data_IF_951140459370
#
_entry.id   IF_951140459370
#
_cell.length_a   1.000
_cell.length_b   1.000
_cell.length_c   1.000
_cell.angle_alpha   90.00
_cell.angle_beta   90.00
_cell.angle_gamma   90.00
#
_symmetry.space_group_name_H-M   'P 1'
#
loop_
_entity.id
_entity.type
_entity.pdbx_description
1 polymer ?
#
# COMPACT_ATOMS: atom_id res chain seq x y z
N UNK A 1 19.66 0.66 23.85
CA UNK A 1 18.50 0.15 23.30
C UNK A 1 18.07 -0.12 22.23
N UNK A 2 18.27 -0.66 20.79
CA UNK A 2 17.96 -0.52 19.62
C UNK A 2 16.72 -1.23 19.24
N UNK A 3 15.79 -0.17 19.44
CA UNK A 3 14.59 -0.54 18.93
C UNK A 3 14.57 -1.03 17.30
N UNK A 4 14.36 -2.12 16.96
CA UNK A 4 14.01 -2.77 15.67
C UNK A 4 12.87 -2.36 15.06
N UNK A 5 13.05 -0.88 14.74
CA UNK A 5 12.02 -0.40 14.02
C UNK A 5 11.97 -1.00 12.66
N UNK A 6 10.90 -1.18 11.88
CA UNK A 6 10.67 -1.48 10.86
C UNK A 6 10.62 -0.52 9.93
N UNK A 7 11.63 -0.14 9.41
CA UNK A 7 11.51 1.42 8.49
C UNK A 7 10.63 1.42 6.86
N UNK A 8 10.35 0.13 6.60
CA UNK A 8 9.54 -0.27 5.36
C UNK A 8 8.40 0.30 5.50
N UNK A 9 7.87 -0.61 6.58
CA UNK A 9 6.62 -0.13 7.26
C UNK A 9 6.27 1.52 7.52
N UNK A 10 7.51 2.45 8.07
CA UNK A 10 7.06 3.60 8.17
C UNK A 10 7.26 4.20 6.87
N UNK A 11 8.09 3.94 5.71
CA UNK A 11 7.81 4.84 4.57
C UNK A 11 6.49 4.73 3.94
N UNK A 12 5.70 3.20 4.02
CA UNK A 12 4.56 2.98 3.80
C UNK A 12 3.61 3.37 4.63
N UNK A 13 3.50 3.82 5.83
CA UNK A 13 2.38 4.48 6.37
C UNK A 13 3.06 5.95 6.03
N UNK A 14 3.79 6.60 5.69
CA UNK A 14 3.80 7.88 5.54
C UNK A 14 3.68 7.89 3.86
N UNK A 15 2.78 7.29 3.51
CA UNK A 15 3.00 7.72 2.00
C UNK A 15 3.40 7.37 0.93
N UNK A 16 4.91 6.82 1.09
CA UNK A 16 5.94 7.33 0.13
C UNK A 16 6.15 6.01 -0.26
N UNK A 17 6.01 4.78 0.06
CA UNK A 17 5.94 3.46 -0.88
C UNK A 17 4.39 2.22 -0.80
N UNK A 18 4.13 2.12 -1.88
CA UNK A 18 3.37 1.03 -2.04
C UNK A 18 3.61 0.34 -2.28
N UNK A 19 2.70 -1.48 -1.04
CA UNK A 19 3.07 -2.70 -1.65
C UNK A 19 2.05 -3.17 -2.02
N UNK A 20 3.26 -4.06 -3.27
CA UNK A 20 1.78 -5.08 -4.05
C UNK A 20 2.05 -6.49 -3.20
N UNK A 21 0.05 -6.69 -2.93
CA UNK A 21 0.14 -7.84 -2.17
C UNK A 21 -0.79 -9.30 -2.77
N UNK A 22 -0.28 -9.07 -4.33
CA UNK A 22 -1.19 -9.76 -5.62
C UNK A 22 -0.48 -11.38 -5.15
N UNK A 23 1.24 -11.27 -5.24
CA UNK A 23 2.12 -12.25 -5.14
C UNK A 23 2.03 -12.79 -3.78
N UNK A 24 1.98 -12.66 -2.64
CA UNK A 24 1.66 -13.04 -1.13
C UNK A 24 0.77 -13.66 -0.48
N UNK A 25 0.48 -15.00 -0.65
CA UNK A 25 -0.18 -15.69 -0.08
C UNK A 25 0.47 -17.08 1.04
N UNK A 26 1.71 -16.51 1.35
CA UNK A 26 2.46 -17.53 2.00
C UNK A 26 1.88 -17.09 3.78
N UNK A 27 1.11 -18.06 4.77
CA UNK A 27 0.68 -17.94 5.82
C UNK A 27 1.43 -17.69 6.93
N UNK A 28 2.80 -17.60 6.64
CA UNK A 28 3.62 -17.42 7.75
C UNK A 28 3.75 -15.69 7.55
N UNK A 29 3.78 -15.02 6.83
CA UNK A 29 3.69 -13.69 6.53
C UNK A 29 2.79 -13.55 6.40
N UNK A 30 1.30 -13.74 6.91
CA UNK A 30 0.03 -12.73 6.97
C UNK A 30 0.05 -11.80 8.09
N UNK A 31 0.57 -11.78 9.17
CA UNK A 31 0.76 -11.02 10.17
C UNK A 31 1.39 -9.96 9.55
N UNK A 32 2.70 -9.95 9.07
CA UNK A 32 3.45 -8.77 8.43
C UNK A 32 2.85 -8.02 7.11
N UNK A 33 2.12 -8.92 6.11
CA UNK A 33 0.76 -8.56 5.56
C UNK A 33 -0.15 -7.57 5.54
N UNK A 34 -0.85 -7.88 6.86
CA UNK A 34 -2.06 -7.44 7.69
C UNK A 34 -1.48 -5.82 8.26
N UNK A 35 -0.17 -5.78 8.62
CA UNK A 35 0.21 -4.60 9.21
C UNK A 35 0.94 -3.80 7.81
N UNK A 36 1.27 -4.04 7.16
CA UNK A 36 1.92 -3.08 6.06
C UNK A 36 0.16 -3.07 5.19
N UNK A 37 -0.63 -3.47 4.72
CA UNK A 37 -2.10 -3.26 4.68
C UNK A 37 -2.61 -2.17 5.59
N UNK A 38 -2.61 -2.06 6.44
CA UNK A 38 -3.05 -1.38 7.83
C UNK A 38 -2.36 -0.08 7.61
N UNK A 39 -0.89 0.09 7.46
CA UNK A 39 0.35 1.15 6.88
C UNK A 39 -0.85 2.40 5.99
N UNK A 40 -0.79 1.35 4.94
CA UNK A 40 -1.13 1.41 3.83
C UNK A 40 -2.41 2.50 3.51
N UNK A 41 -3.49 1.46 4.15
CA UNK A 41 -5.07 2.03 3.83
C UNK A 41 -4.60 3.75 4.83
N UNK A 42 -3.83 3.37 5.99
CA UNK A 42 -3.81 4.42 6.63
C UNK A 42 -3.25 6.17 5.80
N UNK A 43 -2.30 5.56 4.95
CA UNK A 43 -1.97 6.64 3.78
C UNK A 43 -2.80 6.80 2.73
N UNK A 44 -3.59 6.05 2.15
CA UNK A 44 -4.75 6.33 1.52
C UNK A 44 -5.60 7.30 1.97
N UNK A 45 -6.09 6.84 3.04
CA UNK A 45 -7.03 7.58 4.33
C UNK A 45 -6.37 9.08 3.99
N UNK A 46 -5.50 9.40 4.87
CA UNK A 46 -5.17 10.82 4.80
C UNK A 46 -4.64 11.69 3.72
N UNK A 47 -4.75 10.87 2.55
CA UNK A 47 -4.29 11.18 1.11
C UNK A 47 -2.74 11.84 1.14
N UNK A 48 -1.83 10.93 1.86
CA UNK A 48 -0.35 11.02 1.69
C UNK A 48 0.65 11.04 0.55
N UNK A 49 1.40 12.03 -0.25
CA UNK A 49 2.09 11.40 -1.23
C UNK A 49 1.34 11.25 -2.22
N UNK A 50 2.05 9.60 -2.63
CA UNK A 50 1.63 9.27 -3.87
C UNK A 50 -0.06 9.42 -3.87
N UNK A 51 -0.78 9.06 -2.40
CA UNK A 51 -2.27 9.40 -2.51
C UNK A 51 -2.87 10.66 -2.36
N UNK A 52 -2.31 11.80 -2.93
CA UNK A 52 -2.64 13.24 -2.88
C UNK A 52 -3.89 13.25 -3.11
N UNK A 53 -4.04 12.56 -4.94
CA UNK A 53 -4.46 12.85 -5.82
C UNK A 53 -5.70 12.01 -5.94
N UNK A 54 -6.23 10.41 -5.24
CA UNK A 54 -6.57 9.37 -5.35
C UNK A 54 -5.72 8.07 -5.15
N UNK A 55 -6.80 6.87 -5.35
CA UNK A 55 -5.74 5.53 -4.80
C UNK A 55 -4.97 5.25 -6.66
N UNK A 56 -3.48 5.61 -6.60
CA UNK A 56 -2.93 5.20 -7.85
C UNK A 56 -2.56 3.75 -8.26
N UNK A 57 -3.59 3.07 -7.56
CA UNK A 57 -3.95 1.90 -7.83
C UNK A 57 -4.78 1.30 -9.05
N UNK A 58 -5.68 2.31 -8.61
CA UNK A 58 -6.43 2.87 -9.66
C UNK A 58 -6.72 2.72 -10.62
N UNK A 59 -5.95 2.34 -11.89
CA UNK A 59 -5.70 2.33 -12.81
C UNK A 59 -7.10 1.72 -13.61
N UNK A 60 -8.39 2.47 -13.61
CA UNK A 60 -9.70 2.43 -14.62
C UNK A 60 -9.24 3.30 -15.46
N UNK A 61 -8.60 3.56 -16.34
CA UNK A 61 -8.61 4.14 -17.74
C UNK A 61 -9.67 3.47 -18.57
N UNK A 62 -11.05 3.27 -18.18
CA UNK A 62 -12.42 3.50 -18.91
C UNK A 62 -12.49 5.00 -19.81
N UNK A 63 -12.35 6.31 -19.60
CA UNK A 63 -12.31 7.26 -20.37
C UNK A 63 -11.32 6.69 -21.57
N UNK A 64 -9.87 5.85 -21.70
CA UNK A 64 -9.66 5.42 -22.60
C UNK A 64 -10.24 4.04 -23.47
N UNK A 65 -10.63 3.77 -22.80
CA UNK A 65 -11.50 2.11 -23.30
C UNK A 65 -10.98 0.66 -22.98
N UNK A 66 -9.92 1.41 -21.97
CA UNK A 66 -9.29 0.21 -21.19
C UNK A 66 -10.58 -0.47 -20.04
N UNK A 67 -11.16 -1.27 -20.54
CA UNK A 67 -12.33 -1.91 -19.45
C UNK A 67 -11.49 -3.06 -18.73
N UNK A 68 -11.56 -3.42 -17.79
CA UNK A 68 -11.04 -4.73 -16.94
C UNK A 68 -11.42 -5.56 -17.93
N UNK A 69 -11.33 -7.12 -18.84
CA UNK A 69 -11.71 -7.66 -18.84
C UNK A 69 -12.00 -8.98 -17.89
#
# INVERSE_FOLDING_TARGET
>A
EETKKDIVLQLVSDGLFFVDFKSRRERRLQKAVNEYKAAQDSAKKKRLNIWQYGDITEDDAKEFGYSKA
#
